data_IF_649469260133
#
_entry.id   IF_649469260133
#
_cell.length_a   1.000
_cell.length_b   1.000
_cell.length_c   1.000
_cell.angle_alpha   90.00
_cell.angle_beta   90.00
_cell.angle_gamma   90.00
#
_symmetry.space_group_name_H-M   'P 1'
#
loop_
_entity.id
_entity.type
_entity.pdbx_description
1 polymer ?
#
# COMPACT_ATOMS: atom_id res chain seq x y z
N UNK A 1 61.06 10.49 -10.87
CA UNK A 1 59.59 10.84 -10.56
C UNK A 1 58.03 10.83 -11.17
N UNK A 2 57.55 10.63 -10.42
CA UNK A 2 56.42 9.95 -11.24
C UNK A 2 55.44 11.20 -11.31
N UNK A 3 54.93 10.82 -12.89
CA UNK A 3 53.48 11.11 -13.52
C UNK A 3 52.93 10.48 -14.00
N UNK A 4 52.24 9.74 -13.71
CA UNK A 4 50.84 8.85 -14.18
C UNK A 4 50.37 9.64 -15.46
N UNK A 5 51.18 8.83 -16.90
CA UNK A 5 50.34 9.38 -18.09
C UNK A 5 49.31 8.41 -17.64
N UNK A 6 48.06 9.25 -17.54
CA UNK A 6 47.04 8.50 -17.64
C UNK A 6 46.84 8.13 -19.41
N UNK A 7 46.74 7.04 -19.84
CA UNK A 7 46.71 6.58 -21.24
C UNK A 7 45.20 6.96 -21.39
N UNK A 8 44.94 7.49 -22.35
CA UNK A 8 43.74 8.28 -22.42
C UNK A 8 42.62 6.52 -22.71
N UNK A 9 42.19 6.02 -22.21
CA UNK A 9 41.38 5.20 -21.83
C UNK A 9 40.31 4.59 -23.45
N UNK A 10 40.23 5.49 -24.37
CA UNK A 10 39.56 5.28 -25.14
C UNK A 10 40.30 6.17 -26.64
N UNK A 11 40.66 5.16 -27.79
CA UNK A 11 40.88 5.68 -28.79
C UNK A 11 39.74 5.74 -29.65
N UNK A 12 39.50 7.20 -29.68
CA UNK A 12 38.36 7.54 -30.71
C UNK A 12 38.75 7.69 -32.31
N UNK A 13 37.95 6.81 -32.74
CA UNK A 13 38.07 6.98 -34.54
C UNK A 13 36.75 7.41 -34.81
N UNK A 14 36.71 8.01 -36.11
CA UNK A 14 35.27 8.79 -36.36
C UNK A 14 34.18 7.96 -35.95
N UNK A 15 34.10 6.82 -36.01
CA UNK A 15 32.66 5.47 -36.23
C UNK A 15 32.73 4.90 -35.48
N UNK A 16 34.24 4.72 -34.42
CA UNK A 16 34.46 3.59 -33.59
C UNK A 16 35.27 4.00 -32.65
N UNK A 17 34.41 3.86 -30.82
CA UNK A 17 35.94 3.64 -29.62
C UNK A 17 36.50 2.38 -29.45
N UNK A 18 37.48 2.33 -29.24
CA UNK A 18 37.95 1.12 -29.01
C UNK A 18 38.29 1.21 -27.85
N UNK A 19 38.45 0.61 -27.17
CA UNK A 19 38.59 -0.15 -25.45
C UNK A 19 40.06 -0.73 -25.09
N UNK A 20 41.35 0.04 -25.11
CA UNK A 20 42.43 -0.76 -24.68
C UNK A 20 42.17 -1.28 -23.48
N UNK A 21 42.60 -2.65 -24.16
CA UNK A 21 42.72 -3.89 -23.10
C UNK A 21 41.43 -4.72 -23.37
N UNK A 22 40.49 -4.96 -24.05
CA UNK A 22 39.55 -5.66 -24.63
C UNK A 22 39.53 -6.09 -26.48
N UNK A 23 39.45 -6.89 -26.77
CA UNK A 23 39.00 -7.16 -28.13
C UNK A 23 37.60 -6.72 -28.74
N UNK A 24 37.20 -5.72 -28.23
CA UNK A 24 35.79 -5.03 -28.55
C UNK A 24 36.07 -3.52 -28.84
N UNK A 25 35.52 -3.53 -30.63
CA UNK A 25 35.21 -2.06 -31.24
C UNK A 25 33.72 -1.64 -30.77
N UNK A 26 33.17 -0.98 -29.96
CA UNK A 26 32.07 -0.58 -30.19
C UNK A 26 31.94 0.56 -30.94
N UNK A 27 30.80 0.29 -31.67
CA UNK A 27 30.62 2.08 -32.98
C UNK A 27 29.61 2.81 -31.96
N UNK A 28 29.67 4.02 -31.16
CA UNK A 28 28.69 4.53 -30.78
C UNK A 28 27.10 4.59 -31.49
N UNK A 29 27.49 4.99 -33.22
CA UNK A 29 26.28 4.89 -34.07
C UNK A 29 25.18 3.81 -34.30
N UNK A 30 26.01 2.70 -34.16
CA UNK A 30 25.37 1.27 -33.79
C UNK A 30 24.84 1.03 -32.53
N UNK A 31 25.16 0.93 -31.93
CA UNK A 31 24.59 0.99 -30.41
C UNK A 31 23.17 2.05 -30.48
N UNK A 32 23.38 3.53 -30.69
CA UNK A 32 22.14 4.24 -31.21
C UNK A 32 21.33 3.81 -31.90
N UNK A 33 21.94 3.20 -33.19
CA UNK A 33 20.99 2.73 -34.11
C UNK A 33 19.58 1.49 -33.68
N UNK A 34 20.65 0.69 -32.72
CA UNK A 34 20.29 -0.46 -32.27
C UNK A 34 19.62 -0.33 -31.33
N UNK A 35 19.60 0.65 -30.35
CA UNK A 35 18.45 1.64 -29.33
C UNK A 35 17.48 2.32 -30.15
N UNK A 36 17.59 2.74 -31.30
CA UNK A 36 16.21 3.41 -31.85
C UNK A 36 15.38 2.55 -32.61
N UNK A 37 16.21 0.98 -32.93
CA UNK A 37 15.14 -0.10 -33.64
C UNK A 37 14.25 -0.24 -32.44
N UNK A 38 15.21 -1.20 -31.35
CA UNK A 38 14.63 -1.22 -30.11
C UNK A 38 13.19 -0.24 -29.75
N UNK A 39 13.44 0.89 -29.19
CA UNK A 39 12.39 1.43 -29.17
C UNK A 39 11.52 1.69 -30.38
N UNK A 40 11.50 1.80 -31.13
CA UNK A 40 10.37 1.95 -32.39
C UNK A 40 9.57 0.56 -32.66
N UNK A 41 10.54 -0.93 -32.05
CA UNK A 41 9.48 -1.90 -32.20
C UNK A 41 8.77 -2.27 -30.98
N UNK A 42 9.58 -1.62 -29.99
CA UNK A 42 8.56 -1.83 -28.65
C UNK A 42 7.56 -0.75 -28.34
N UNK A 43 7.86 0.24 -28.99
CA UNK A 43 6.76 1.07 -29.20
C UNK A 43 5.04 0.83 -30.92
N UNK A 44 5.91 0.26 -31.72
CA UNK A 44 5.07 -0.69 -32.60
C UNK A 44 4.25 -1.74 -32.05
N UNK A 45 4.86 -2.85 -31.36
CA UNK A 45 4.20 -3.88 -30.80
C UNK A 45 3.50 -3.34 -29.81
N UNK A 46 3.30 -2.07 -28.86
CA UNK A 46 2.58 -1.83 -27.72
C UNK A 46 1.53 -1.06 -28.43
N UNK A 47 1.67 -0.50 -29.85
CA UNK A 47 0.24 -0.02 -30.41
C UNK A 47 -0.36 -0.78 -30.89
N UNK A 48 0.35 -1.77 -31.90
CA UNK A 48 -0.65 -2.71 -32.02
C UNK A 48 -1.52 -3.55 -30.85
N UNK A 49 -0.83 -4.31 -30.04
CA UNK A 49 -1.83 -4.88 -28.64
C UNK A 49 -2.61 -3.36 -28.37
N UNK A 50 -2.41 -2.19 -28.39
CA UNK A 50 -3.27 -1.40 -27.60
C UNK A 50 -4.32 -0.96 -28.60
N UNK A 51 -4.14 -1.62 -29.97
CA UNK A 51 -5.60 -1.02 -31.18
C UNK A 51 -5.97 -2.56 -30.84
N UNK A 52 -5.36 -3.57 -30.83
CA UNK A 52 -6.34 -5.12 -30.36
C UNK A 52 -7.12 -4.83 -29.40
N UNK A 53 -6.86 -4.47 -28.50
CA UNK A 53 -7.41 -4.64 -27.17
C UNK A 53 -8.45 -3.23 -27.16
N UNK A 54 -8.25 -1.93 -27.83
CA UNK A 54 -9.44 -1.31 -28.10
C UNK A 54 -10.34 -2.36 -28.71
N UNK A 55 -10.40 -3.02 -30.46
CA UNK A 55 -10.86 -3.37 -31.36
C UNK A 55 -11.78 -4.47 -29.97
N UNK A 56 -11.37 -5.05 -28.73
CA UNK A 56 -11.93 -6.18 -28.39
C UNK A 56 -13.06 -5.41 -27.02
N UNK A 57 -12.49 -4.11 -26.89
CA UNK A 57 -13.30 -3.48 -25.81
C UNK A 57 -14.25 -2.51 -26.54
N UNK A 58 -14.32 -2.53 -28.12
CA UNK A 58 -15.43 -1.51 -29.00
C UNK A 58 -16.81 -2.92 -28.63
N UNK A 59 -16.26 -4.10 -28.54
CA UNK A 59 -17.68 -5.56 -28.61
C UNK A 59 -18.56 -4.80 -27.27
N UNK A 60 -19.60 -4.62 -26.93
CA UNK A 60 -20.41 -5.13 -26.12
C UNK A 60 -20.85 -6.49 -25.39
N UNK A 61 -19.96 -6.14 -23.69
CA UNK A 61 -20.22 -7.04 -22.83
C UNK A 61 -21.57 -7.30 -22.86
N UNK A 62 -22.02 -8.46 -22.11
CA UNK A 62 -23.02 -8.75 -21.95
C UNK A 62 -23.70 -8.14 -20.32
N UNK A 63 -24.77 -7.19 -20.47
CA UNK A 63 -25.21 -6.40 -19.51
C UNK A 63 -26.44 -7.07 -18.26
N UNK A 64 -26.63 -8.01 -18.73
CA UNK A 64 -28.04 -8.47 -18.44
C UNK A 64 -29.18 -8.24 -18.70
N UNK A 65 -29.38 -6.94 -19.76
CA UNK A 65 -30.60 -6.10 -20.41
C UNK A 65 -30.56 -5.08 -19.52
N UNK A 66 -29.45 -4.78 -18.76
CA UNK A 66 -29.12 -3.47 -17.87
C UNK A 66 -28.66 -1.88 -18.61
N UNK A 67 -28.25 -2.53 -19.92
CA UNK A 67 -27.82 -1.69 -21.04
C UNK A 67 -26.66 -1.16 -20.73
N UNK A 68 -26.16 0.16 -21.41
CA UNK A 68 -23.93 -0.31 -21.70
C UNK A 68 -23.23 0.16 -20.23
N UNK A 69 -22.77 -0.70 -19.88
CA UNK A 69 -21.90 -0.76 -18.73
C UNK A 69 -21.21 1.12 -18.50
N UNK A 70 -21.50 1.30 -17.37
CA UNK A 70 -20.72 2.73 -17.18
C UNK A 70 -19.52 1.68 -15.53
N UNK A 71 -19.07 3.31 -15.74
CA UNK A 71 -17.58 3.08 -14.65
C UNK A 71 -18.75 2.84 -13.52
N UNK A 72 -19.57 3.21 -13.31
CA UNK A 72 -20.66 3.01 -11.95
C UNK A 72 -20.59 1.27 -11.34
N UNK A 73 -20.66 0.65 -12.61
CA UNK A 73 -20.81 -0.44 -12.39
C UNK A 73 -19.51 -1.39 -12.38
N UNK A 74 -18.74 -0.68 -12.23
CA UNK A 74 -17.14 -1.61 -11.83
C UNK A 74 -17.57 -2.02 -10.49
N UNK A 75 -16.65 -3.51 -9.94
CA UNK A 75 -16.47 -3.39 -8.46
C UNK A 75 -15.59 -2.61 -7.78
N UNK A 76 -16.19 -2.09 -6.59
CA UNK A 76 -15.47 -1.16 -6.01
C UNK A 76 -14.99 -1.86 -4.69
N UNK A 77 -13.39 -1.46 -3.68
CA UNK A 77 -13.01 -1.83 -3.33
C UNK A 77 -14.50 -2.26 -1.99
N UNK A 78 -14.89 -1.60 -1.80
CA UNK A 78 -16.32 -2.01 -1.15
C UNK A 78 -16.86 -3.26 -1.09
N UNK A 79 -17.22 -3.20 -2.75
CA UNK A 79 -17.52 -4.97 -3.14
C UNK A 79 -17.01 -5.93 -2.63
N UNK A 80 -15.64 -5.73 -2.70
CA UNK A 80 -14.50 -6.56 -2.61
C UNK A 80 -14.35 -7.13 -0.58
N UNK A 81 -14.63 -6.05 -0.12
CA UNK A 81 -14.64 -5.74 1.27
C UNK A 81 -16.12 -6.34 1.96
N UNK A 82 -17.17 -6.61 1.03
CA UNK A 82 -18.38 -7.25 1.93
C UNK A 82 -18.57 -8.51 2.13
N UNK A 83 -17.97 -9.31 1.85
CA UNK A 83 -17.54 -11.09 2.42
C UNK A 83 -17.25 -10.85 3.50
N UNK A 84 -16.05 -10.43 3.58
CA UNK A 84 -15.11 -10.41 5.10
C UNK A 84 -16.03 -9.01 6.05
N UNK A 85 -16.87 -8.05 5.57
CA UNK A 85 -17.43 -7.53 6.61
C UNK A 85 -18.94 -8.63 7.05
N UNK A 86 -19.23 -9.32 6.46
CA UNK A 86 -20.51 -10.16 6.63
C UNK A 86 -19.85 -11.42 7.50
N UNK A 87 -18.92 -11.84 7.26
CA UNK A 87 -18.36 -12.91 8.04
C UNK A 87 -17.89 -12.26 9.75
N UNK A 88 -16.85 -10.89 9.39
CA UNK A 88 -17.50 -10.40 10.90
C UNK A 88 -18.44 -9.46 11.47
N UNK A 89 -19.94 -9.56 11.01
CA UNK A 89 -20.78 -8.53 11.31
C UNK A 89 -20.53 -8.81 12.44
N UNK A 90 -20.77 -9.51 13.36
CA UNK A 90 -20.60 -9.60 14.88
C UNK A 90 -19.57 -8.24 15.70
N UNK A 91 -19.08 -8.26 14.91
CA UNK A 91 -17.30 -7.42 15.49
C UNK A 91 -17.93 -6.25 15.00
N UNK A 92 -18.04 -5.79 13.31
CA UNK A 92 -17.56 -4.56 12.98
C UNK A 92 -19.47 -4.24 13.03
N UNK A 93 -20.49 -5.17 12.80
CA UNK A 93 -21.61 -4.36 12.67
C UNK A 93 -21.87 -3.61 11.52
N UNK A 94 -21.87 -3.96 10.30
CA UNK A 94 -21.88 -2.76 9.35
C UNK A 94 -23.60 -2.92 9.00
N UNK A 95 -23.47 -1.34 8.73
CA UNK A 95 -25.21 -0.80 8.55
C UNK A 95 -25.36 -0.77 6.65
N UNK A 96 -26.38 -1.83 6.38
CA UNK A 96 -26.31 -1.24 4.96
C UNK A 96 -28.12 -1.11 4.83
N UNK A 97 -28.04 -0.47 4.14
CA UNK A 97 -29.25 -0.31 3.25
C UNK A 97 -29.12 -0.29 1.91
N UNK A 98 -30.43 -0.93 1.43
CA UNK A 98 -30.44 -1.40 0.04
C UNK A 98 -32.21 -0.46 -0.39
N UNK A 99 -32.62 0.71 -1.60
CA UNK A 99 -33.67 1.17 -1.72
C UNK A 99 -33.24 0.58 -3.38
N UNK A 100 -35.20 -0.24 -3.43
CA UNK A 100 -34.94 -0.48 -4.76
C UNK A 100 -36.47 0.02 -5.45
N UNK A 101 -36.16 1.02 -6.67
CA UNK A 101 -37.45 1.46 -7.05
C UNK A 101 -37.70 0.68 -8.44
N UNK A 102 -38.54 0.31 -8.40
CA UNK A 102 -39.38 -0.15 -9.73
C UNK A 102 -40.32 0.99 -10.10
N UNK A 103 -40.03 0.16 -11.85
CA UNK A 103 -41.19 1.31 -12.86
C UNK A 103 -42.91 0.76 -12.73
N UNK A 104 -43.34 1.76 -12.78
CA UNK A 104 -44.95 1.83 -12.11
C UNK A 104 -45.83 0.77 -13.22
N UNK A 105 -45.21 0.42 -14.38
CA UNK A 105 -45.54 -0.35 -15.27
C UNK A 105 -45.64 -1.91 -14.79
N UNK A 106 -44.37 -2.42 -14.17
CA UNK A 106 -44.41 -3.62 -13.41
C UNK A 106 -42.92 -3.32 -12.43
N UNK A 107 -43.65 -4.12 -11.06
CA UNK A 107 -43.00 -4.50 -10.15
C UNK A 107 -41.45 -5.17 -10.88
N UNK A 108 -41.41 -6.04 -11.66
CA UNK A 108 -40.60 -6.62 -11.99
C UNK A 108 -39.32 -6.46 -12.40
N UNK A 109 -39.53 -4.64 -12.97
CA UNK A 109 -38.72 -4.00 -13.60
C UNK A 109 -37.98 -3.38 -12.65
N UNK A 110 -36.79 -2.97 -12.57
CA UNK A 110 -35.96 -2.52 -11.60
C UNK A 110 -35.77 -1.00 -12.51
N UNK A 111 -35.68 -0.15 -11.69
CA UNK A 111 -35.54 1.54 -12.52
C UNK A 111 -34.19 1.97 -11.57
N UNK A 112 -34.33 1.92 -10.46
CA UNK A 112 -33.20 2.28 -10.01
C UNK A 112 -32.65 1.34 -8.46
N UNK A 113 -31.61 1.17 -8.31
CA UNK A 113 -31.18 0.67 -6.64
C UNK A 113 -30.31 1.88 -6.31
N UNK A 114 -30.23 2.06 -4.92
CA UNK A 114 -29.34 2.91 -3.80
C UNK A 114 -29.37 2.22 -2.79
N UNK A 115 -27.96 2.11 -3.10
CA UNK A 115 -26.77 1.41 -2.19
C UNK A 115 -26.03 2.68 -1.08
N UNK A 116 -26.30 2.47 0.09
CA UNK A 116 -25.69 3.20 1.08
C UNK A 116 -25.20 1.95 2.18
N UNK A 117 -23.73 2.03 2.39
CA UNK A 117 -23.34 1.45 3.77
C UNK A 117 -22.45 2.18 4.22
N UNK A 118 -22.57 2.12 5.51
CA UNK A 118 -22.06 2.51 6.93
C UNK A 118 -21.25 1.54 7.47
N UNK A 119 -19.69 1.51 7.73
CA UNK A 119 -18.95 0.81 9.07
C UNK A 119 -18.47 1.77 9.83
N UNK A 120 -19.16 1.82 11.29
CA UNK A 120 -18.68 2.78 12.39
C UNK A 120 -17.58 2.15 12.94
N UNK A 121 -16.66 3.02 13.60
CA UNK A 121 -15.52 2.77 14.02
C UNK A 121 -15.36 1.98 15.66
N UNK A 122 -16.01 0.75 15.82
CA UNK A 122 -16.43 0.29 16.84
C UNK A 122 -15.51 -0.31 17.38
N UNK A 123 -14.30 -0.95 16.80
CA UNK A 123 -13.32 -1.29 17.32
C UNK A 123 -12.28 -0.72 18.08
N UNK A 124 -12.41 0.86 17.65
CA UNK A 124 -12.02 2.04 18.46
C UNK A 124 -12.40 2.90 19.38
N UNK A 125 -13.19 2.65 19.38
CA UNK A 125 -14.32 3.23 20.23
C UNK A 125 -14.19 1.90 21.38
N UNK A 126 -14.44 1.05 21.42
CA UNK A 126 -14.47 -0.29 22.31
C UNK A 126 -13.10 -0.65 22.70
N UNK A 127 -11.97 -0.50 22.03
CA UNK A 127 -10.68 -1.04 22.30
C UNK A 127 -9.63 0.20 22.63
N UNK A 128 -9.96 1.06 21.79
CA UNK A 128 -8.42 1.47 21.95
C UNK A 128 -9.11 2.87 22.67
N UNK A 129 -10.25 3.49 22.78
CA UNK A 129 -10.24 4.46 23.64
C UNK A 129 -9.91 4.16 25.13
N UNK A 130 -10.63 2.96 25.43
CA UNK A 130 -10.58 2.31 27.12
C UNK A 130 -8.77 2.17 27.62
N UNK A 131 -8.05 1.60 26.36
CA UNK A 131 -6.91 1.50 26.44
C UNK A 131 -5.93 2.55 26.43
N UNK A 132 -6.20 3.27 25.89
CA UNK A 132 -5.58 4.94 25.69
C UNK A 132 -6.04 5.72 27.01
N UNK A 133 -7.15 5.50 27.81
CA UNK A 133 -7.70 6.32 28.93
C UNK A 133 -7.09 5.55 30.05
N UNK A 134 -7.05 4.37 30.05
CA UNK A 134 -5.97 3.23 31.24
C UNK A 134 -4.69 3.74 31.24
N UNK A 135 -4.40 3.89 30.39
CA UNK A 135 -2.92 4.20 29.72
C UNK A 135 -2.45 5.73 30.48
N UNK A 136 -3.56 7.15 30.15
CA UNK A 136 -3.32 8.00 30.47
C UNK A 136 -3.40 8.49 31.97
N UNK A 137 -4.47 7.23 32.45
CA UNK A 137 -5.06 7.37 33.82
C UNK A 137 -3.72 6.60 34.54
N UNK A 138 -2.99 6.30 33.91
CA UNK A 138 -1.61 5.22 34.85
C UNK A 138 -0.60 6.47 34.68
N UNK A 139 -0.60 7.25 33.73
CA UNK A 139 0.46 8.17 33.08
C UNK A 139 -0.12 9.06 34.14
N UNK A 140 -0.97 10.10 34.83
CA UNK A 140 -1.11 10.53 35.83
C UNK A 140 -0.70 10.19 36.92
N UNK A 141 -0.43 9.15 37.27
CA UNK A 141 0.09 8.68 38.70
C UNK A 141 1.15 9.42 38.46
N UNK A 142 2.36 9.26 37.70
CA UNK A 142 3.63 9.11 37.47
C UNK A 142 3.90 10.55 38.65
N UNK A 143 3.44 11.55 38.12
CA UNK A 143 4.14 13.00 38.72
C UNK A 143 3.91 12.97 40.14
N UNK A 144 2.87 12.15 40.41
CA UNK A 144 2.76 12.14 42.20
C UNK A 144 3.64 11.14 42.83
N UNK A 145 4.12 10.26 42.28
CA UNK A 145 4.96 9.78 42.60
C UNK A 145 6.91 10.22 42.92
N UNK A 146 6.94 11.39 42.01
CA UNK A 146 7.80 12.37 41.97
C UNK A 146 7.53 13.52 42.50
N UNK A 147 7.14 13.70 44.08
CA UNK A 147 6.76 14.54 45.29
C UNK A 147 8.16 15.75 45.55
N UNK A 148 9.19 15.45 44.91
CA UNK A 148 10.25 15.95 45.37
C UNK A 148 10.67 15.67 46.85
N UNK A 149 10.69 14.58 47.33
CA UNK A 149 11.00 14.13 49.15
C UNK A 149 12.54 13.17 48.76
N UNK A 150 13.66 13.39 48.91
CA UNK A 150 14.76 12.44 48.62
C UNK A 150 14.35 11.27 49.54
N UNK A 151 14.10 10.90 51.48
CA UNK A 151 13.61 9.84 51.80
C UNK A 151 13.10 9.03 50.41
N UNK A 152 12.23 9.63 50.22
CA UNK A 152 11.19 8.47 48.84
C UNK A 152 12.20 7.65 47.86
N UNK A 153 12.90 8.54 47.40
CA UNK A 153 13.54 8.33 46.14
C UNK A 153 14.90 7.49 46.61
N UNK A 154 15.19 7.07 48.02
CA UNK A 154 16.18 6.57 48.87
C UNK A 154 15.50 5.29 48.98
N UNK A 155 14.11 5.10 49.50
CA UNK A 155 13.40 4.24 49.55
C UNK A 155 13.18 3.17 48.64
N UNK A 156 12.52 4.20 47.51
CA UNK A 156 12.07 3.05 46.02
C UNK A 156 13.84 2.34 45.74
N UNK A 157 15.04 2.80 46.14
CA UNK A 157 16.42 2.36 45.58
C UNK A 157 16.93 1.50 46.14
N UNK A 158 16.62 1.76 47.61
CA UNK A 158 16.52 0.41 48.78
C UNK A 158 15.96 -0.51 48.45
N UNK A 159 14.60 -0.24 48.15
CA UNK A 159 13.43 -1.79 47.98
C UNK A 159 14.08 -2.33 46.57
N UNK A 160 14.25 -1.80 45.47
CA UNK A 160 14.71 -2.00 44.27
C UNK A 160 16.18 -2.87 43.91
N UNK A 161 16.91 -2.46 45.04
CA UNK A 161 18.08 -3.64 45.30
C UNK A 161 17.76 -4.59 45.99
N UNK A 162 16.84 -4.63 47.01
CA UNK A 162 16.89 -5.69 47.76
C UNK A 162 16.31 -6.71 46.53
N UNK A 163 14.96 -6.44 45.88
CA UNK A 163 14.28 -7.22 45.34
C UNK A 163 14.66 -7.82 44.39
N UNK A 164 15.92 -7.38 43.48
CA UNK A 164 16.61 -7.91 42.44
C UNK A 164 17.96 -8.95 43.33
N UNK A 165 18.19 -8.51 44.99
CA UNK A 165 19.31 -9.38 45.12
C UNK A 165 18.18 -10.92 45.34
N UNK A 166 16.66 -10.56 45.86
CA UNK A 166 16.21 -11.59 46.36
C UNK A 166 15.76 -12.32 44.92
N UNK A 167 15.28 -11.63 43.97
CA UNK A 167 15.35 -12.24 42.94
C UNK A 167 16.16 -13.16 42.07
N UNK A 168 17.75 -12.50 42.05
CA UNK A 168 18.56 -13.37 42.03
C UNK A 168 19.12 -14.70 42.00
N UNK A 169 19.14 -14.56 44.30
CA UNK A 169 18.99 -15.39 44.84
C UNK A 169 17.79 -16.79 44.64
N UNK A 170 16.66 -16.35 44.21
CA UNK A 170 15.88 -17.23 43.81
C UNK A 170 15.68 -18.10 42.35
N UNK A 171 16.30 -17.42 41.22
CA UNK A 171 16.56 -17.76 40.23
C UNK A 171 17.80 -18.56 39.98
N UNK A 172 18.62 -18.31 40.94
CA UNK A 172 20.01 -19.29 40.85
C UNK A 172 19.70 -20.56 41.95
#
# INVERSE_FOLDING_TARGET
>A
GLLLGAADPVAAGMLTVRLQGFTGALSPLLVAAAVLVGTVTVAGVLRLVAARRRARVATRLWDCGAGPQSARMEYTATSFAEPLQRVFDNVVRPEQDVDVTHHRESRYLVEAVNYRLRVPDRVEYRFYRPVLGAVRRWGRVGPRLATGSVHRYLGYGFYSLCGVLVLLVVTR
#
